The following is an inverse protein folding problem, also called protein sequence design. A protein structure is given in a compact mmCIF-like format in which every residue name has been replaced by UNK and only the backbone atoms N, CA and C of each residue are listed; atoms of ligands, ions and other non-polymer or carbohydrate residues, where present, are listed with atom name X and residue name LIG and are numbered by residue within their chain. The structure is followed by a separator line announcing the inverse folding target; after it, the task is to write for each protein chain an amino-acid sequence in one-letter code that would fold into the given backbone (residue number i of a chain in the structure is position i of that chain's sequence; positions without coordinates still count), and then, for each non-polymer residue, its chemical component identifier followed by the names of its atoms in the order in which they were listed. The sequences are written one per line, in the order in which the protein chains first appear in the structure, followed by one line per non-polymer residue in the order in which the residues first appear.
data_IF_450759543565
#
_entry.id   IF_450759543565
#
_cell.length_a   1.000
_cell.length_b   1.000
_cell.length_c   1.000
_cell.angle_alpha   90.00
_cell.angle_beta   90.00
_cell.angle_gamma   90.00
#
_symmetry.space_group_name_H-M   'P 1'
#
loop_
_entity.id
_entity.type
_entity.pdbx_description
1 polymer ?
#
# COMPACT_ATOMS: atom_id res chain seq x y z
N UNK A 1 14.16 -8.70 56.22
CA UNK A 1 13.48 -8.49 54.97
C UNK A 1 13.49 -8.98 53.65
N UNK A 2 12.38 -9.60 53.93
CA UNK A 2 12.23 -10.45 52.45
C UNK A 2 12.44 -10.03 50.79
N UNK A 3 13.39 -10.10 49.92
CA UNK A 3 13.12 -9.15 48.74
C UNK A 3 12.14 -9.99 47.72
N UNK A 4 11.04 -9.24 47.48
CA UNK A 4 10.21 -9.54 46.55
C UNK A 4 10.77 -9.60 45.23
N UNK A 5 10.86 -10.92 44.72
CA UNK A 5 11.30 -10.96 43.27
C UNK A 5 10.38 -10.24 42.75
N UNK A 6 11.26 -9.82 41.65
CA UNK A 6 10.46 -8.84 40.24
C UNK A 6 9.75 -10.22 39.61
N UNK A 7 7.97 -10.20 39.36
CA UNK A 7 7.83 -11.56 38.43
C UNK A 7 8.44 -10.98 37.51
N UNK A 8 9.00 -11.57 36.10
CA UNK A 8 9.51 -11.86 34.95
C UNK A 8 8.28 -11.57 34.33
N UNK A 9 7.05 -10.66 33.74
CA UNK A 9 5.80 -10.46 32.80
C UNK A 9 6.11 -11.30 31.91
N UNK A 10 5.66 -12.64 31.83
CA UNK A 10 5.49 -13.27 30.24
C UNK A 10 5.00 -12.27 29.35
N UNK A 11 5.74 -12.75 28.06
CA UNK A 11 5.73 -12.02 26.99
C UNK A 11 3.91 -12.46 26.67
N UNK A 12 3.26 -11.68 26.76
CA UNK A 12 2.02 -11.64 25.93
C UNK A 12 2.19 -12.09 24.46
N UNK A 13 1.96 -13.51 24.06
CA UNK A 13 2.14 -13.75 22.61
C UNK A 13 0.49 -13.40 22.32
N UNK A 14 0.54 -12.19 21.25
CA UNK A 14 -0.39 -11.84 20.17
C UNK A 14 -1.02 -13.23 19.70
N UNK A 15 -2.20 -13.26 19.38
CA UNK A 15 -3.34 -14.37 18.95
C UNK A 15 -2.74 -14.24 17.46
N UNK A 16 -2.58 -15.30 16.43
CA UNK A 16 -2.15 -15.74 15.21
C UNK A 16 -2.40 -13.54 14.32
N UNK A 17 -4.07 -14.49 14.47
CA UNK A 17 -4.59 -13.70 13.75
C UNK A 17 -4.42 -11.79 13.82
N UNK A 18 -4.04 -11.18 14.80
CA UNK A 18 -3.46 -9.78 15.27
C UNK A 18 -1.94 -9.55 14.48
N UNK A 19 -1.40 -10.93 14.06
CA UNK A 19 0.18 -10.45 13.50
C UNK A 19 0.10 -10.55 12.15
N UNK A 20 -0.86 -11.31 11.78
CA UNK A 20 -0.72 -11.80 10.34
C UNK A 20 -2.26 -10.92 9.42
N UNK A 21 -3.27 -10.07 10.49
CA UNK A 21 -4.12 -9.44 9.53
C UNK A 21 -3.89 -8.56 8.52
N UNK A 22 -2.76 -8.29 8.28
CA UNK A 22 -2.31 -7.23 7.27
C UNK A 22 -2.46 -8.64 5.61
N UNK A 23 -1.90 -9.73 6.07
CA UNK A 23 -1.16 -10.61 5.19
C UNK A 23 -2.60 -11.85 4.70
N UNK A 24 -3.66 -12.01 5.61
CA UNK A 24 -5.11 -12.21 5.21
C UNK A 24 -5.68 -11.54 4.47
N UNK A 25 -5.90 -10.18 4.67
CA UNK A 25 -6.56 -9.16 4.42
C UNK A 25 -6.06 -9.04 2.67
N UNK A 26 -4.95 -8.90 2.72
CA UNK A 26 -4.15 -8.70 1.35
C UNK A 26 -4.87 -10.41 0.28
N UNK A 27 -4.67 -11.08 1.23
CA UNK A 27 -4.84 -12.39 0.07
C UNK A 27 -6.36 -12.76 0.37
N UNK A 28 -7.25 -12.14 0.84
CA UNK A 28 -8.75 -12.09 0.74
C UNK A 28 -9.16 -11.20 0.00
N UNK A 29 -8.38 -9.89 -0.11
CA UNK A 29 -8.45 -8.90 -1.43
C UNK A 29 -8.42 -9.29 -3.06
N UNK A 30 -6.95 -10.28 -3.32
CA UNK A 30 -6.59 -10.66 -4.54
C UNK A 30 -7.76 -12.01 -4.85
N UNK A 31 -7.85 -12.87 -4.05
CA UNK A 31 -8.71 -13.88 -4.00
C UNK A 31 -9.86 -13.03 -4.77
N UNK A 32 -10.40 -12.27 -4.11
CA UNK A 32 -12.21 -11.81 -4.45
C UNK A 32 -11.74 -10.99 -5.48
N UNK A 33 -11.22 -10.27 -6.08
CA UNK A 33 -10.49 -9.62 -7.33
C UNK A 33 -10.33 -10.84 -8.57
N UNK A 34 -9.55 -12.00 -8.10
CA UNK A 34 -9.36 -12.75 -9.19
C UNK A 34 -10.71 -13.60 -9.46
N UNK A 35 -11.71 -13.63 -8.49
CA UNK A 35 -12.38 -14.42 -8.11
C UNK A 35 -13.76 -13.61 -9.19
N UNK A 36 -14.08 -12.29 -9.19
CA UNK A 36 -14.61 -11.71 -9.92
C UNK A 36 -14.12 -11.53 -11.09
N UNK A 37 -13.08 -11.82 -11.68
CA UNK A 37 -12.38 -11.61 -12.74
C UNK A 37 -13.28 -12.97 -14.07
N UNK A 38 -13.09 -14.24 -13.01
CA UNK A 38 -12.89 -15.83 -13.26
C UNK A 38 -14.40 -15.79 -13.43
N UNK A 39 -15.33 -15.79 -12.77
CA UNK A 39 -16.63 -15.98 -12.41
C UNK A 39 -17.45 -15.21 -13.62
N UNK A 40 -18.12 -15.91 -14.69
CA UNK A 40 -19.37 -15.19 -15.60
C UNK A 40 -20.45 -14.80 -14.66
N UNK A 41 -20.17 -14.11 -13.78
CA UNK A 41 -21.56 -13.74 -13.04
C UNK A 41 -22.35 -13.57 -13.77
N UNK A 42 -24.06 -14.65 -14.18
CA UNK A 42 -25.36 -14.35 -14.53
C UNK A 42 -26.14 -13.27 -13.71
N UNK A 43 -25.51 -12.79 -12.85
CA UNK A 43 -26.13 -11.77 -11.28
C UNK A 43 -26.12 -10.33 -12.25
N UNK A 44 -25.82 -10.22 -13.53
CA UNK A 44 -25.71 -9.52 -13.88
C UNK A 44 -26.92 -8.74 -14.52
N UNK A 45 -27.67 -9.71 -14.91
CA UNK A 45 -29.22 -9.03 -15.47
C UNK A 45 -29.87 -8.58 -14.53
N UNK A 46 -29.95 -8.76 -13.28
CA UNK A 46 -31.02 -8.04 -12.23
C UNK A 46 -30.42 -6.88 -11.82
N UNK A 47 -29.34 -7.01 -11.55
CA UNK A 47 -28.50 -5.11 -11.23
C UNK A 47 -28.79 -4.40 -12.42
N UNK A 48 -28.34 -4.86 -13.57
CA UNK A 48 -28.59 -4.22 -14.62
C UNK A 48 -30.24 -3.48 -14.89
N UNK A 49 -30.86 -4.12 -15.26
CA UNK A 49 -32.18 -4.30 -15.36
C UNK A 49 -32.50 -2.90 -14.34
N UNK A 50 -31.84 -3.11 -13.14
CA UNK A 50 -32.23 -1.38 -11.83
C UNK A 50 -31.75 -0.77 -12.44
N UNK A 51 -30.43 -0.67 -12.36
CA UNK A 51 -29.22 0.40 -13.26
C UNK A 51 -29.93 0.78 -14.52
N UNK A 52 -30.28 0.30 -15.39
CA UNK A 52 -30.86 0.39 -16.62
C UNK A 52 -31.90 1.44 -16.53
N UNK A 53 -32.72 0.76 -15.73
CA UNK A 53 -33.98 1.59 -15.48
C UNK A 53 -34.05 3.05 -15.27
N UNK A 54 -32.89 3.44 -14.32
CA UNK A 54 -32.51 4.69 -13.63
C UNK A 54 -31.41 5.19 -14.49
N UNK A 55 -30.66 4.62 -15.32
CA UNK A 55 -29.83 5.35 -16.14
C UNK A 55 -30.99 5.73 -17.77
N UNK A 56 -32.03 5.55 -17.94
CA UNK A 56 -32.67 5.50 -19.16
C UNK A 56 -33.43 6.78 -19.01
N UNK A 57 -33.95 6.67 -17.57
CA UNK A 57 -34.58 8.19 -17.36
C UNK A 57 -33.83 9.11 -17.30
N UNK A 58 -32.41 9.13 -17.38
CA UNK A 58 -31.21 10.03 -17.66
C UNK A 58 -30.49 9.96 -18.75
N UNK A 59 -30.92 8.85 -19.99
CA UNK A 59 -30.42 8.56 -20.97
C UNK A 59 -31.19 9.00 -21.96
N UNK A 60 -32.40 9.71 -21.91
CA UNK A 60 -33.26 10.21 -23.25
C UNK A 60 -32.74 11.73 -23.19
N UNK A 61 -31.54 12.09 -22.01
CA UNK A 61 -30.96 13.72 -22.20
C UNK A 61 -29.60 13.33 -23.05
N UNK A 62 -28.93 12.38 -23.11
CA UNK A 62 -27.65 12.27 -23.45
C UNK A 62 -27.65 11.24 -24.95
N UNK A 63 -28.70 10.84 -25.09
CA UNK A 63 -29.00 10.29 -26.84
C UNK A 63 -28.28 11.46 -27.87
N UNK A 64 -28.14 11.97 -27.91
CA UNK A 64 -27.97 13.09 -28.48
C UNK A 64 -26.42 13.94 -28.49
N UNK A 65 -25.81 12.95 -27.74
CA UNK A 65 -24.27 13.51 -27.54
C UNK A 65 -23.12 12.72 -27.53
N UNK A 66 -23.85 10.79 -28.01
CA UNK A 66 -23.32 9.46 -28.01
C UNK A 66 -22.87 9.01 -29.05
N UNK A 67 -23.36 9.27 -29.90
CA UNK A 67 -22.73 8.29 -31.04
C UNK A 67 -21.56 7.80 -31.59
N UNK A 68 -21.09 8.62 -30.81
CA UNK A 68 -19.13 7.79 -31.25
C UNK A 68 -18.34 6.95 -30.39
N UNK A 69 -18.58 6.84 -28.73
CA UNK A 69 -17.97 6.52 -27.80
C UNK A 69 -18.39 5.04 -27.56
N UNK A 70 -19.33 4.48 -27.89
CA UNK A 70 -19.96 3.20 -27.19
C UNK A 70 -19.72 1.76 -27.66
N UNK A 71 -18.97 1.73 -29.09
CA UNK A 71 -18.47 0.72 -29.81
C UNK A 71 -17.47 0.13 -28.41
N UNK A 72 -16.46 0.82 -27.62
CA UNK A 72 -15.73 -0.08 -26.68
C UNK A 72 -15.95 -0.29 -25.78
N UNK A 73 -16.82 -0.05 -25.05
CA UNK A 73 -17.56 -0.17 -23.86
C UNK A 73 -18.15 -1.27 -23.00
N UNK A 74 -18.63 -1.88 -24.25
CA UNK A 74 -20.10 -3.15 -24.71
C UNK A 74 -19.13 -4.60 -24.18
N UNK A 75 -17.91 -4.58 -24.17
CA UNK A 75 -16.98 -5.36 -23.71
C UNK A 75 -16.70 -5.60 -21.98
N UNK A 76 -16.60 -4.88 -21.75
CA UNK A 76 -15.95 -4.81 -20.47
C UNK A 76 -17.16 -4.56 -19.47
N UNK A 77 -17.68 -5.73 -18.02
CA UNK A 77 -18.50 -6.25 -17.56
C UNK A 77 -17.88 -5.51 -16.08
N UNK A 78 -19.17 -5.02 -15.59
CA UNK A 78 -19.10 -4.18 -14.16
C UNK A 78 -18.13 -4.60 -13.44
N UNK A 79 -18.24 -6.18 -13.40
CA UNK A 79 -17.72 -7.04 -12.18
C UNK A 79 -15.82 -6.59 -12.76
N UNK A 80 -15.34 -6.98 -13.64
CA UNK A 80 -14.15 -7.15 -14.20
C UNK A 80 -13.68 -5.44 -13.77
N UNK A 81 -13.94 -4.37 -14.01
CA UNK A 81 -13.76 -3.36 -13.30
C UNK A 81 -13.55 -3.36 -11.52
N UNK A 82 -14.94 -3.92 -11.20
CA UNK A 82 -14.44 -4.12 -9.68
C UNK A 82 -13.62 -5.23 -9.47
N UNK A 83 -13.38 -6.46 -10.15
CA UNK A 83 -12.02 -7.20 -9.79
C UNK A 83 -10.92 -6.60 -9.62
N UNK A 84 -10.69 -5.75 -10.54
CA UNK A 84 -9.47 -4.94 -11.00
C UNK A 84 -8.53 -3.85 -10.01
N UNK A 85 -10.02 -3.46 -9.60
CA UNK A 85 -10.46 -1.95 -8.96
C UNK A 85 -9.94 -2.95 -6.99
N UNK A 86 -10.03 -4.34 -6.97
CA UNK A 86 -9.89 -4.38 -5.68
C UNK A 86 -8.03 -5.24 -5.78
N UNK A 87 -7.78 -5.49 -6.82
CA UNK A 87 -5.84 -6.21 -6.87
C UNK A 87 -4.92 -4.92 -7.14
N UNK A 88 -5.76 -3.59 -7.68
CA UNK A 88 -5.00 -2.42 -7.63
C UNK A 88 -5.10 -2.02 -6.25
N UNK A 89 -5.93 -2.06 -5.38
CA UNK A 89 -6.18 -1.79 -3.64
C UNK A 89 -4.97 -2.67 -3.00
N UNK A 90 -5.40 -3.56 -3.23
CA UNK A 90 -4.52 -5.08 -2.95
C UNK A 90 -2.90 -4.38 -2.95
N UNK A 91 -2.81 -4.53 -4.37
CA UNK A 91 -1.06 -3.81 -3.80
C UNK A 91 -0.68 -2.62 -3.53
N UNK A 92 -1.30 -1.59 -3.45
CA UNK A 92 -1.77 -0.38 -2.99
C UNK A 92 -1.36 -0.72 -1.24
N UNK A 93 -2.35 -1.46 -0.77
CA UNK A 93 -1.43 -1.97 0.19
C UNK A 93 -0.61 -2.38 0.49
N UNK A 94 0.13 -3.43 -0.10
CA UNK A 94 1.62 -4.28 -0.13
C UNK A 94 2.45 -2.90 -0.17
N UNK A 95 2.34 -2.26 -1.07
CA UNK A 95 3.12 -1.09 -1.38
C UNK A 95 3.40 -0.12 -0.48
N UNK A 96 2.63 0.46 1.16
CA UNK A 96 2.63 1.08 1.71
C UNK A 96 2.78 0.23 3.13
N UNK A 97 2.56 -0.88 3.06
CA UNK A 97 3.43 -1.93 4.16
C UNK A 97 4.75 -1.72 3.76
N UNK A 98 5.07 -2.08 2.87
CA UNK A 98 6.65 -2.13 2.15
C UNK A 98 7.31 -0.32 2.51
N UNK A 99 6.46 0.34 2.27
CA UNK A 99 7.26 1.80 2.77
C UNK A 99 7.41 1.93 3.84
N UNK A 100 6.23 1.46 4.88
CA UNK A 100 6.22 1.57 6.28
C UNK A 100 7.83 0.88 7.08
N UNK A 101 7.86 -0.52 6.53
CA UNK A 101 9.16 -1.10 7.24
C UNK A 101 10.02 -0.84 6.36
N UNK A 102 10.02 0.03 5.48
CA UNK A 102 11.42 0.89 5.24
C UNK A 102 11.88 1.82 5.86
N UNK A 103 10.86 3.12 6.32
CA UNK A 103 10.70 4.34 6.74
C UNK A 103 11.48 4.03 8.01
N UNK A 104 10.90 2.69 9.04
CA UNK A 104 10.96 2.20 9.97
C UNK A 104 12.73 1.82 10.28
N UNK A 105 12.95 0.89 9.16
CA UNK A 105 14.84 0.49 9.47
C UNK A 105 15.43 1.57 8.61
N UNK A 106 15.26 2.69 8.08
CA UNK A 106 15.82 3.56 7.87
C UNK A 106 15.68 4.89 8.83
N UNK A 107 14.84 4.73 10.19
CA UNK A 107 14.66 6.02 10.87
C UNK A 107 15.49 6.42 11.63
N UNK A 108 16.29 5.86 12.24
CA UNK A 108 16.95 6.25 13.71
C UNK A 108 18.67 6.03 13.23
N UNK A 109 19.06 7.30 12.57
CA UNK A 109 20.75 7.76 13.04
C UNK A 109 20.59 8.57 13.36
N UNK A 110 21.33 8.75 14.84
CA UNK A 110 21.86 9.44 16.24
C UNK A 110 23.35 9.26 15.71
N UNK A 111 23.90 8.51 15.29
CA UNK A 111 25.64 8.37 15.35
C UNK A 111 25.81 7.01 14.99
N UNK A 112 27.03 7.42 14.65
CA UNK A 112 27.71 6.42 13.68
C UNK A 112 27.35 4.99 14.32
N UNK A 113 27.17 3.86 13.40
CA UNK A 113 27.08 2.43 13.95
C UNK A 113 28.48 1.93 14.66
N UNK A 114 29.59 2.44 14.03
CA UNK A 114 30.84 1.73 13.98
C UNK A 114 31.63 2.27 15.19
N UNK A 115 31.41 3.98 14.76
CA UNK A 115 32.81 4.36 16.02
C UNK A 115 31.84 5.51 17.23
N UNK A 116 30.79 4.94 16.96
CA UNK A 116 29.93 6.12 18.12
C UNK A 116 30.09 7.81 17.90
N UNK A 117 30.97 8.04 16.78
CA UNK A 117 30.80 9.62 16.64
C UNK A 117 29.82 10.50 15.82
N UNK A 118 29.41 11.68 15.63
CA UNK A 118 28.82 12.44 15.05
C UNK A 118 28.76 12.30 13.69
N UNK A 119 27.24 12.01 13.56
CA UNK A 119 27.39 11.55 11.34
C UNK A 119 26.63 13.65 11.16
N UNK A 120 27.49 13.58 10.18
CA UNK A 120 27.05 14.92 9.16
C UNK A 120 26.69 14.66 7.80
N UNK A 121 25.69 15.85 8.09
CA UNK A 121 24.61 15.59 6.78
C UNK A 121 25.39 15.60 5.28
N UNK A 122 25.51 15.16 4.36
CA UNK A 122 25.61 15.40 3.16
C UNK A 122 24.50 15.72 2.22
N UNK A 123 25.21 16.07 0.62
CA UNK A 123 24.56 16.41 -0.59
C UNK A 123 23.70 14.88 -0.96
N UNK A 124 22.60 15.27 -1.39
CA UNK A 124 21.68 13.57 -1.81
C UNK A 124 22.30 13.20 -3.56
N UNK A 125 22.98 12.32 -3.45
CA UNK A 125 22.86 11.72 -4.73
C UNK A 125 21.69 11.38 -5.74
N UNK A 126 21.72 11.13 -6.79
CA UNK A 126 20.43 11.17 -7.42
C UNK A 126 19.67 9.46 -7.17
N UNK A 127 20.60 8.28 -6.32
CA UNK A 127 19.98 7.40 -6.00
C UNK A 127 19.21 7.39 -5.32
N UNK A 128 19.68 8.44 -3.85
CA UNK A 128 18.61 9.01 -2.76
C UNK A 128 17.27 9.66 -3.41
N UNK A 129 17.34 10.68 -4.66
CA UNK A 129 16.07 11.39 -4.92
C UNK A 129 15.06 10.59 -5.81
N UNK A 130 15.55 9.01 -6.18
CA UNK A 130 14.67 8.33 -6.81
C UNK A 130 14.55 7.52 -5.69
N UNK A 131 14.72 6.92 -4.94
CA UNK A 131 14.58 6.25 -3.67
C UNK A 131 12.78 7.75 -3.01
N UNK A 132 13.57 8.79 -2.48
CA UNK A 132 12.13 9.62 -2.21
C UNK A 132 11.00 9.70 -2.76
N UNK A 133 11.32 9.42 -4.66
CA UNK A 133 9.77 9.80 -5.27
C UNK A 133 9.38 8.16 -5.18
N UNK A 134 10.28 7.45 -5.60
CA UNK A 134 9.39 5.86 -5.28
C UNK A 134 8.53 5.95 -4.09
N UNK A 135 9.09 5.86 -3.02
CA UNK A 135 8.41 5.69 -2.01
C UNK A 135 8.18 6.75 -1.25
N UNK A 136 7.90 8.21 -2.02
CA UNK A 136 7.21 9.32 -1.33
C UNK A 136 7.63 9.83 0.15
N UNK A 137 8.81 9.61 0.21
CA UNK A 137 9.15 9.93 1.57
C UNK A 137 10.30 10.93 1.35
N UNK A 138 10.57 11.71 2.39
CA UNK A 138 12.45 12.57 2.43
C UNK A 138 13.34 11.27 3.01
N UNK A 139 14.04 11.84 1.91
CA UNK A 139 15.33 10.78 2.46
C UNK A 139 16.72 11.81 3.02
N UNK A 140 17.34 11.38 3.53
CA UNK A 140 19.00 12.47 4.00
C UNK A 140 19.82 11.10 3.79
N UNK A 141 20.75 12.30 3.55
CA UNK A 141 21.94 11.39 3.45
C UNK A 141 23.02 11.84 4.35
N UNK A 142 23.87 11.09 5.11
CA UNK A 142 24.66 11.48 6.42
C UNK A 142 25.77 10.25 6.12
N UNK A 143 27.11 11.57 6.82
CA UNK A 143 28.43 10.86 6.65
C UNK A 143 29.40 11.10 8.10
N UNK A 144 30.46 9.96 8.21
CA UNK A 144 31.02 9.82 9.35
C UNK A 144 32.42 10.09 9.14
N UNK A 145 32.74 11.22 9.32
CA UNK A 145 34.47 11.75 9.14
C UNK A 145 35.59 11.27 10.14
N UNK A 146 35.39 9.82 10.82
CA UNK A 146 36.02 9.14 11.33
C UNK A 146 36.32 8.01 10.54
N UNK A 147 35.20 6.87 10.07
CA UNK A 147 35.38 5.95 9.70
C UNK A 147 34.61 5.99 8.18
N UNK A 148 34.59 6.74 7.64
CA UNK A 148 33.85 6.78 6.43
C UNK A 148 32.77 6.05 6.00
N UNK A 149 31.54 6.18 7.26
CA UNK A 149 30.30 5.24 7.22
C UNK A 149 29.77 6.05 6.36
N UNK A 150 28.52 5.83 5.15
CA UNK A 150 27.76 6.62 4.68
C UNK A 150 26.39 5.81 4.98
N UNK A 151 25.37 6.83 5.66
CA UNK A 151 23.83 5.69 6.17
C UNK A 151 22.90 6.98 5.70
N UNK A 152 21.88 6.26 4.90
CA UNK A 152 20.41 7.26 4.86
C UNK A 152 19.54 7.18 6.10
N UNK A 153 18.69 7.93 6.21
CA UNK A 153 18.12 8.81 7.27
C UNK A 153 16.35 8.42 5.87
N UNK A 154 15.28 7.61 6.49
CA UNK A 154 14.06 8.22 5.58
C UNK A 154 13.18 8.69 6.27
N UNK A 155 12.46 9.49 6.22
CA UNK A 155 11.19 10.09 7.14
C UNK A 155 10.23 9.99 6.10
N UNK A 156 9.07 9.97 6.82
CA UNK A 156 7.58 10.55 6.52
C UNK A 156 7.36 12.40 5.87
N UNK A 157 6.85 12.63 4.83
CA UNK A 157 7.13 13.58 4.69
C UNK A 157 6.21 14.23 5.53
#
# INVERSE_FOLDING_TARGET
MSQKRKGISKPRHKPFFQEYNFEITVLLLISLGIFLLVEEMEIKHYIYVIIRSILFSIGDFIKTLRDGTIFLIDKFEVSDIVGISLIIFALFLIANRWRERMIERYSILKKCPKCSSELKRIRRELKHKITGFIYFVNVKNYHCKECDYNGIKMMKN
#
